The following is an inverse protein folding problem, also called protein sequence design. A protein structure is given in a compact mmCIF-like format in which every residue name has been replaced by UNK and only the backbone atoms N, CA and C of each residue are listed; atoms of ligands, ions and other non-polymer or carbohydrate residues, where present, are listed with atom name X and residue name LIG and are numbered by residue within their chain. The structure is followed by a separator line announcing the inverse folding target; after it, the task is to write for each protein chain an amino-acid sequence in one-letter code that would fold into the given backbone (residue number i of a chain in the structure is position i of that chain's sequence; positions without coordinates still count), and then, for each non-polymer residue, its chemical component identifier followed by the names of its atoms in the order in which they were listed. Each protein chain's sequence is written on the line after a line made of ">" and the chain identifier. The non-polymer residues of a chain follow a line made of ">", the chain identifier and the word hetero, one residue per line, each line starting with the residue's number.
data_IF_702471080328
#
_entry.id   IF_702471080328
#
_cell.length_a   1.000
_cell.length_b   1.000
_cell.length_c   1.000
_cell.angle_alpha   90.00
_cell.angle_beta   90.00
_cell.angle_gamma   90.00
#
_symmetry.space_group_name_H-M   'P 1'
#
loop_
_entity.id
_entity.type
_entity.pdbx_description
1 polymer ?
#
# COMPACT_ATOMS: atom_id res chain seq x y z
N UNK A 1 17.24 31.02 -11.86
CA UNK A 1 16.08 30.75 -11.84
C UNK A 1 15.67 29.35 -12.61
N UNK A 2 16.35 28.43 -13.02
CA UNK A 2 16.24 27.06 -13.66
C UNK A 2 16.06 26.01 -12.45
N UNK A 3 16.86 26.89 -10.95
CA UNK A 3 16.90 25.45 -10.03
C UNK A 3 15.90 25.51 -9.07
N UNK A 4 14.87 27.04 -8.80
CA UNK A 4 14.14 27.36 -8.19
C UNK A 4 12.75 26.58 -8.34
N UNK A 5 12.24 26.43 -9.53
CA UNK A 5 11.19 26.23 -10.15
C UNK A 5 11.15 24.62 -10.35
N UNK A 6 12.40 23.60 -10.32
CA UNK A 6 12.17 22.14 -9.86
C UNK A 6 12.06 22.13 -8.10
N UNK A 7 12.59 22.77 -7.20
CA UNK A 7 12.17 22.73 -6.00
C UNK A 7 10.66 22.87 -5.05
N UNK A 8 10.09 24.05 -6.00
CA UNK A 8 9.14 24.77 -6.31
C UNK A 8 7.86 23.05 -6.37
N UNK A 9 7.81 22.98 -7.38
CA UNK A 9 7.17 21.43 -8.14
C UNK A 9 7.38 20.05 -7.46
N UNK A 10 8.56 19.92 -6.38
CA UNK A 10 8.70 18.69 -5.59
C UNK A 10 8.22 18.92 -3.96
N UNK A 11 7.87 20.40 -3.60
CA UNK A 11 7.13 20.57 -2.49
C UNK A 11 5.96 20.57 -2.41
N UNK A 12 5.12 21.27 -3.76
CA UNK A 12 4.39 21.54 -3.72
C UNK A 12 3.20 20.23 -4.25
N UNK A 13 3.91 19.10 -4.46
CA UNK A 13 3.83 17.73 -4.45
C UNK A 13 3.29 17.04 -2.93
N UNK A 14 4.85 17.05 -2.47
CA UNK A 14 5.23 17.08 -1.09
C UNK A 14 3.74 17.39 -0.51
N UNK A 15 3.67 19.18 -0.39
CA UNK A 15 2.31 19.04 0.20
C UNK A 15 0.93 18.67 0.22
N UNK A 16 0.52 18.73 -1.41
CA UNK A 16 -0.40 17.58 -1.79
C UNK A 16 -0.54 16.53 -1.52
N UNK A 17 0.20 15.78 -1.15
CA UNK A 17 0.27 14.44 -0.65
C UNK A 17 0.20 14.03 0.86
N UNK A 18 0.89 15.37 1.12
CA UNK A 18 0.87 14.96 2.85
C UNK A 18 -0.14 15.80 3.65
N UNK A 19 -0.47 17.18 2.84
CA UNK A 19 -1.89 17.79 3.71
C UNK A 19 -2.75 16.45 4.52
N UNK A 20 -3.01 15.72 3.89
CA UNK A 20 -4.20 14.40 4.22
C UNK A 20 -3.05 14.01 5.47
N UNK A 21 -2.10 13.40 6.00
CA UNK A 21 -1.74 12.88 6.83
C UNK A 21 -2.04 13.88 7.89
N UNK A 22 -1.54 14.88 7.52
CA UNK A 22 -1.83 16.32 8.93
C UNK A 22 -3.31 16.14 8.92
N UNK A 23 -4.36 16.17 8.15
CA UNK A 23 -5.14 16.11 8.76
C UNK A 23 -6.66 14.57 9.55
N UNK A 24 -5.84 13.81 9.38
CA UNK A 24 -5.93 12.61 10.12
C UNK A 24 -5.55 12.79 11.40
N UNK A 25 -4.23 13.32 11.68
CA UNK A 25 -3.66 13.48 12.84
C UNK A 25 -4.52 14.44 13.59
N UNK A 26 -4.69 15.31 13.02
CA UNK A 26 -5.82 16.16 13.87
C UNK A 26 -7.31 16.33 14.15
N UNK A 27 -7.82 14.83 13.81
CA UNK A 27 -9.43 14.73 13.71
C UNK A 27 -9.70 13.29 14.50
N UNK A 28 -9.35 13.42 16.18
CA UNK A 28 -9.07 12.06 17.15
C UNK A 28 -10.79 12.16 17.62
N UNK A 29 -12.02 12.79 16.65
CA UNK A 29 -13.84 12.77 16.96
C UNK A 29 -14.18 11.35 16.56
N UNK A 30 -13.53 10.63 16.08
CA UNK A 30 -13.98 9.11 15.79
C UNK A 30 -12.91 8.08 15.64
N UNK A 31 -12.16 7.09 16.62
CA UNK A 31 -11.03 6.59 16.37
C UNK A 31 -11.27 5.21 15.41
N UNK A 32 -12.69 4.78 15.43
CA UNK A 32 -12.95 3.86 13.71
C UNK A 32 -13.29 4.12 12.76
N UNK A 33 -13.61 6.13 12.69
CA UNK A 33 -13.35 6.26 11.05
C UNK A 33 -11.58 6.78 11.04
N UNK A 34 -10.98 7.33 12.08
CA UNK A 34 -9.83 6.94 11.61
C UNK A 34 -8.98 6.18 11.54
N UNK A 35 -9.26 4.96 12.05
CA UNK A 35 -8.78 3.48 11.41
C UNK A 35 -8.85 3.31 10.16
N UNK A 36 -10.15 3.47 9.87
CA UNK A 36 -10.83 3.59 8.64
C UNK A 36 -9.99 3.81 7.31
N UNK A 37 -10.02 5.01 7.83
CA UNK A 37 -8.81 6.52 6.61
C UNK A 37 -7.50 6.00 6.19
N UNK A 38 -7.14 5.46 7.45
CA UNK A 38 -5.17 5.53 7.58
C UNK A 38 -5.64 3.83 6.79
N UNK A 39 -6.16 2.90 7.03
CA UNK A 39 -6.41 1.96 6.23
C UNK A 39 -6.65 1.79 5.04
N UNK A 40 -7.32 2.81 4.91
CA UNK A 40 -7.91 3.29 3.24
C UNK A 40 -6.69 3.97 2.49
N UNK A 41 -5.44 4.90 3.04
CA UNK A 41 -4.31 4.96 2.77
C UNK A 41 -3.69 4.03 2.79
N UNK A 42 -3.39 3.44 3.34
CA UNK A 42 -2.16 2.50 3.44
C UNK A 42 -2.16 1.62 2.05
N UNK A 43 -3.87 1.51 1.74
CA UNK A 43 -3.70 0.50 0.27
C UNK A 43 -3.12 1.18 -1.06
N UNK A 44 -3.67 2.27 -0.77
CA UNK A 44 -3.31 3.45 -1.52
C UNK A 44 -2.23 3.50 -2.05
N UNK A 45 -1.32 3.83 -1.13
CA UNK A 45 -0.01 3.88 -1.13
C UNK A 45 0.90 2.33 -1.42
N UNK A 46 0.20 1.37 -1.05
CA UNK A 46 0.85 -0.08 -1.38
C UNK A 46 0.45 -0.33 -2.68
N UNK A 47 -0.80 0.37 -3.44
CA UNK A 47 -0.79 0.32 -4.53
C UNK A 47 -0.02 0.77 -5.59
N UNK A 48 0.62 1.87 -5.10
CA UNK A 48 1.07 2.84 -6.13
C UNK A 48 2.61 2.31 -5.97
N UNK A 49 3.25 1.65 -4.89
CA UNK A 49 4.05 0.91 -4.55
C UNK A 49 4.15 -0.18 -5.73
N UNK A 50 3.27 -0.71 -5.94
CA UNK A 50 3.23 -2.01 -7.00
C UNK A 50 3.48 -1.43 -8.56
N UNK A 51 2.47 -0.26 -8.76
CA UNK A 51 2.70 0.20 -10.48
C UNK A 51 4.11 0.72 -10.41
N UNK A 52 4.94 0.84 -9.61
CA UNK A 52 6.04 1.41 -9.28
C UNK A 52 7.14 0.44 -9.50
N UNK A 53 6.83 -0.74 -8.63
CA UNK A 53 7.55 -1.70 -9.24
C UNK A 53 7.29 -2.56 -10.63
N UNK A 54 6.27 -2.54 -11.22
CA UNK A 54 5.65 -2.81 -12.43
C UNK A 54 6.27 -2.22 -13.50
N UNK A 55 6.57 -0.67 -13.08
CA UNK A 55 7.39 0.12 -14.21
C UNK A 55 8.61 -0.01 -14.42
N UNK A 56 9.33 -0.55 -13.31
CA UNK A 56 10.91 -0.57 -13.18
C UNK A 56 10.99 -1.70 -13.81
N UNK A 57 10.05 -2.65 -13.55
CA UNK A 57 10.29 -4.12 -14.37
C UNK A 57 10.27 -4.25 -15.60
N UNK A 58 9.24 -3.47 -15.97
CA UNK A 58 8.70 -3.64 -17.34
C UNK A 58 9.90 -2.43 -18.28
N UNK A 59 10.23 -1.59 -17.22
CA UNK A 59 12.09 -0.70 -18.31
C UNK A 59 12.75 -1.91 -17.95
N UNK A 60 13.15 -2.68 -17.16
CA UNK A 60 14.23 -3.57 -17.56
C UNK A 60 13.72 -4.55 -18.14
N UNK A 61 12.33 -5.01 -18.37
CA UNK A 61 12.27 -6.03 -19.34
C UNK A 61 12.28 -5.50 -21.47
N UNK A 62 11.68 -3.78 -21.12
CA UNK A 62 12.05 -3.64 -22.38
C UNK A 62 13.24 -3.04 -23.33
N UNK A 63 14.35 -2.79 -21.71
CA UNK A 63 15.86 -2.84 -22.36
C UNK A 63 16.37 -4.09 -22.69
N UNK A 64 16.11 -5.24 -22.28
CA UNK A 64 16.02 -6.71 -22.45
C UNK A 64 15.54 -6.99 -24.06
N UNK A 65 14.34 -6.75 -24.13
CA UNK A 65 13.84 -6.46 -25.94
C UNK A 65 14.28 -5.85 -26.78
N UNK A 66 14.47 -5.29 -26.48
CA UNK A 66 15.43 -3.64 -27.59
C UNK A 66 16.75 -4.66 -27.56
N UNK A 67 17.60 -4.93 -26.46
CA UNK A 67 18.77 -5.48 -27.06
C UNK A 67 18.63 -6.68 -28.04
N UNK A 68 17.42 -7.54 -27.72
CA UNK A 68 17.66 -9.06 -28.43
C UNK A 68 16.75 -8.66 -29.63
N UNK A 69 16.14 -7.43 -29.67
CA UNK A 69 15.24 -7.09 -30.80
C UNK A 69 16.79 -6.63 -32.09
N UNK A 70 17.83 -5.97 -31.39
CA UNK A 70 18.85 -5.31 -32.27
C UNK A 70 19.42 -6.56 -33.28
N UNK A 71 20.04 -7.67 -32.05
CA UNK A 71 20.93 -8.64 -32.10
C UNK A 71 19.76 -9.89 -33.72
N UNK A 72 18.62 -9.69 -33.64
CA UNK A 72 17.64 -10.17 -34.29
C UNK A 72 17.29 -9.90 -35.88
N UNK A 73 17.52 -8.25 -35.47
CA UNK A 73 17.81 -7.46 -36.78
C UNK A 73 18.79 -7.22 -37.82
N UNK A 74 20.19 -7.35 -36.65
CA UNK A 74 21.31 -7.90 -37.19
C UNK A 74 21.53 -8.93 -37.89
N UNK A 75 21.06 -10.69 -37.18
CA UNK A 75 21.24 -11.89 -37.95
C UNK A 75 20.20 -11.92 -39.58
N UNK A 76 19.70 -11.14 -39.37
CA UNK A 76 18.47 -11.31 -40.48
C UNK A 76 18.82 -10.56 -41.37
N UNK A 77 19.85 -9.72 -41.55
CA UNK A 77 21.03 -8.71 -42.64
C UNK A 77 21.91 -9.79 -42.91
N UNK A 78 22.19 -10.18 -41.83
CA UNK A 78 23.45 -11.29 -42.24
C UNK A 78 22.90 -12.36 -42.82
N UNK A 79 21.70 -12.66 -42.88
CA UNK A 79 21.09 -13.81 -43.48
C UNK A 79 21.23 -13.50 -44.93
N UNK A 80 20.79 -12.41 -45.04
CA UNK A 80 19.81 -11.61 -46.27
C UNK A 80 21.27 -11.46 -47.01
N UNK A 81 22.46 -10.77 -46.65
CA UNK A 81 23.70 -10.63 -47.24
C UNK A 81 24.27 -12.19 -47.83
N UNK A 82 24.52 -13.11 -46.93
CA UNK A 82 25.31 -14.46 -47.47
C UNK A 82 24.04 -15.15 -48.07
N UNK A 83 22.39 -14.92 -48.66
CA UNK A 83 21.82 -15.63 -49.63
C UNK A 83 21.80 -15.03 -50.85
N UNK A 84 22.09 -13.36 -51.06
CA UNK A 84 22.48 -12.94 -51.98
C UNK A 84 24.02 -13.21 -52.75
N UNK A 85 24.88 -13.36 -51.82
CA UNK A 85 26.29 -13.74 -52.34
C UNK A 85 26.12 -15.24 -52.88
N UNK A 86 24.80 -15.86 -53.04
CA UNK A 86 24.49 -17.43 -53.58
C UNK A 86 23.72 -17.33 -54.72
N UNK A 87 24.13 -17.70 -56.23
CA UNK A 87 23.26 -17.64 -57.17
C UNK A 87 21.64 -18.23 -56.94
N UNK A 88 21.72 -19.59 -56.20
CA UNK A 88 20.66 -20.51 -55.80
C UNK A 88 20.71 -20.66 -54.15
N UNK A 89 19.67 -19.71 -53.40
CA UNK A 89 19.78 -19.96 -52.31
C UNK A 89 19.00 -21.43 -51.92
N UNK A 90 19.95 -22.39 -50.83
CA UNK A 90 19.62 -23.26 -50.62
C UNK A 90 18.23 -23.31 -49.33
N UNK A 91 17.15 -24.70 -49.82
CA UNK A 91 16.01 -24.36 -49.20
C UNK A 91 16.25 -24.23 -47.44
N UNK A 92 17.40 -24.91 -46.64
CA UNK A 92 17.84 -24.79 -45.52
C UNK A 92 18.05 -22.97 -45.15
N UNK A 93 18.83 -22.05 -45.86
CA UNK A 93 18.90 -20.98 -45.64
C UNK A 93 18.00 -20.07 -45.94
N UNK A 94 16.60 -20.21 -47.14
CA UNK A 94 15.43 -19.81 -47.05
C UNK A 94 14.99 -20.41 -45.71
N UNK A 95 14.55 -21.22 -44.93
CA UNK A 95 13.83 -21.67 -43.57
C UNK A 95 14.57 -20.52 -42.70
N UNK A 96 15.89 -20.50 -42.46
CA UNK A 96 16.25 -19.75 -41.14
C UNK A 96 16.70 -18.52 -41.70
N UNK A 97 16.29 -17.87 -42.96
CA UNK A 97 15.92 -16.36 -43.07
C UNK A 97 14.56 -16.12 -42.89
N UNK A 98 13.57 -17.07 -43.17
CA UNK A 98 12.15 -17.12 -42.53
C UNK A 98 12.25 -16.96 -40.99
N UNK A 99 12.54 -17.93 -40.33
CA UNK A 99 12.64 -17.73 -38.77
C UNK A 99 13.60 -16.51 -38.40
N UNK A 100 14.54 -16.29 -38.85
CA UNK A 100 14.82 -14.77 -38.04
C UNK A 100 14.28 -13.75 -38.68
N UNK A 101 13.39 -13.96 -39.41
CA UNK A 101 12.33 -12.75 -39.62
C UNK A 101 10.76 -12.72 -39.12
N UNK A 102 10.49 -14.18 -38.54
CA UNK A 102 9.36 -14.24 -37.89
C UNK A 102 9.92 -14.37 -36.18
N UNK A 103 11.26 -13.48 -36.10
CA UNK A 103 11.43 -13.82 -34.31
C UNK A 103 11.64 -12.42 -34.17
N UNK A 104 12.28 -11.45 -35.43
CA UNK A 104 12.00 -10.00 -35.55
C UNK A 104 10.63 -9.65 -35.48
N UNK A 105 9.91 -10.08 -35.62
CA UNK A 105 8.55 -9.88 -36.08
C UNK A 105 7.55 -9.91 -34.47
N UNK A 106 7.65 -10.68 -33.94
CA UNK A 106 7.86 -11.62 -32.46
C UNK A 106 7.88 -10.51 -31.56
N UNK A 107 9.33 -9.70 -31.37
CA UNK A 107 10.14 -8.77 -30.72
C UNK A 107 9.71 -7.67 -31.18
N UNK A 108 9.44 -7.49 -32.75
CA UNK A 108 8.47 -6.19 -32.23
C UNK A 108 7.60 -6.12 -31.79
N UNK A 109 6.76 -7.03 -31.74
CA UNK A 109 5.41 -6.97 -31.14
C UNK A 109 5.05 -7.22 -29.39
N UNK A 110 6.12 -7.66 -28.96
CA UNK A 110 6.44 -7.90 -27.48
C UNK A 110 6.77 -6.67 -27.44
N UNK A 111 7.83 -5.65 -28.19
CA UNK A 111 8.08 -4.06 -27.87
C UNK A 111 6.77 -3.26 -27.77
N UNK A 112 5.97 -3.01 -28.79
CA UNK A 112 4.99 -2.53 -28.86
C UNK A 112 3.88 -3.15 -27.69
N UNK A 113 4.32 -3.60 -27.21
CA UNK A 113 2.88 -4.70 -26.21
C UNK A 113 3.21 -4.00 -25.03
N UNK A 114 4.78 -4.16 -24.46
CA UNK A 114 5.49 -3.30 -23.66
C UNK A 114 5.34 -1.73 -23.52
N UNK A 115 5.61 -1.09 -24.63
CA UNK A 115 5.38 -0.14 -24.44
C UNK A 115 3.68 1.00 -24.04
N UNK A 116 2.92 0.17 -24.87
CA UNK A 116 1.90 0.19 -24.23
C UNK A 116 1.28 0.18 -22.85
N UNK A 117 1.79 -0.83 -22.19
CA UNK A 117 1.66 -1.23 -20.85
C UNK A 117 2.47 0.22 -20.05
N UNK A 118 3.43 0.27 -20.55
CA UNK A 118 4.39 1.61 -19.86
C UNK A 118 4.03 2.73 -19.67
N UNK A 119 3.27 2.77 -20.97
CA UNK A 119 1.92 4.44 -21.13
C UNK A 119 0.87 4.46 -19.60
N UNK A 120 0.38 3.05 -20.30
CA UNK A 120 -0.97 2.82 -19.30
C UNK A 120 -0.49 2.83 -17.41
N UNK A 121 1.21 2.39 -17.23
CA UNK A 121 1.22 3.09 -15.50
C UNK A 121 1.87 4.13 -15.93
N UNK A 122 2.51 4.58 -15.93
CA UNK A 122 2.75 5.69 -16.33
C UNK A 122 2.05 6.94 -15.38
N UNK A 123 0.45 6.68 -16.91
CA UNK A 123 -0.91 7.48 -16.30
C UNK A 123 -1.45 7.48 -15.25
N UNK A 124 -1.24 6.00 -14.88
CA UNK A 124 -1.98 5.78 -13.73
C UNK A 124 -1.28 6.78 -12.41
N UNK A 125 0.11 6.48 -12.87
CA UNK A 125 1.31 6.83 -11.46
C UNK A 125 1.68 8.25 -11.47
N UNK A 126 1.19 9.24 -12.75
CA UNK A 126 0.65 10.52 -12.83
C UNK A 126 -0.58 10.92 -12.21
N UNK A 127 -1.87 9.98 -12.77
CA UNK A 127 -2.70 10.26 -12.12
C UNK A 127 -2.65 10.70 -10.52
N UNK A 128 -2.02 9.82 -9.86
CA UNK A 128 -1.58 9.80 -8.38
C UNK A 128 -0.79 10.28 -7.77
N UNK A 129 -0.44 11.65 -8.84
CA UNK A 129 0.46 12.75 -8.62
C UNK A 129 2.25 12.26 -8.22
N UNK A 130 2.27 11.32 -8.76
CA UNK A 130 3.98 10.82 -8.71
C UNK A 130 4.29 11.10 -9.86
N UNK A 131 5.30 11.90 -10.27
CA UNK A 131 6.13 11.94 -11.13
C UNK A 131 6.93 11.41 -11.61
N UNK A 132 7.48 10.54 -12.90
CA UNK A 132 8.20 9.66 -13.51
C UNK A 132 9.59 10.01 -13.54
N UNK A 133 9.65 11.19 -13.43
CA UNK A 133 11.36 11.74 -13.48
C UNK A 133 12.30 12.19 -12.46
N UNK A 134 11.16 11.85 -10.93
CA UNK A 134 11.74 11.45 -9.23
C UNK A 134 11.69 10.36 -9.50
N UNK A 135 11.32 9.12 -9.82
CA UNK A 135 11.08 7.85 -9.30
C UNK A 135 11.91 7.07 -8.10
N UNK A 136 13.20 7.60 -8.10
CA UNK A 136 14.01 7.12 -7.33
C UNK A 136 13.74 7.86 -6.05
N UNK A 137 13.37 9.18 -5.84
CA UNK A 137 13.00 10.00 -4.68
C UNK A 137 11.64 9.61 -4.41
N UNK A 138 10.78 9.29 -5.39
CA UNK A 138 9.65 8.65 -5.11
C UNK A 138 9.39 7.70 -4.41
N UNK A 139 10.27 6.58 -4.82
CA UNK A 139 10.36 5.12 -4.09
C UNK A 139 10.65 5.21 -2.66
N UNK A 140 11.76 6.11 -2.56
CA UNK A 140 12.60 6.49 -0.83
C UNK A 140 11.12 6.57 -0.15
N UNK A 141 10.32 8.02 -0.85
CA UNK A 141 9.14 8.55 0.42
C UNK A 141 8.58 7.61 0.38
N UNK A 142 8.04 6.73 -0.81
CA UNK A 142 6.90 5.82 -0.81
C UNK A 142 7.16 4.84 0.20
N UNK A 143 8.44 4.54 0.48
CA UNK A 143 8.64 3.53 1.41
C UNK A 143 8.27 4.20 2.95
N UNK A 144 8.73 5.14 3.43
CA UNK A 144 9.16 5.64 4.09
C UNK A 144 7.98 6.36 4.65
N UNK A 145 6.54 6.77 3.59
CA UNK A 145 5.56 7.04 3.89
C UNK A 145 4.35 5.61 4.43
N UNK A 146 4.86 4.39 3.85
CA UNK A 146 4.35 3.23 4.08
C UNK A 146 4.79 2.84 5.75
N UNK A 147 5.98 3.10 5.47
CA UNK A 147 6.83 2.80 7.21
C UNK A 147 6.16 3.52 8.43
N UNK A 148 5.94 4.73 8.10
CA UNK A 148 5.27 5.88 8.75
C UNK A 148 3.42 5.94 9.06
N UNK A 149 2.92 5.37 8.15
CA UNK A 149 1.73 5.01 8.14
C UNK A 149 1.48 3.48 8.67
N UNK A 150 2.42 2.80 8.49
CA UNK A 150 2.08 1.19 9.99
C UNK A 150 2.40 1.75 11.12
N UNK A 151 3.35 2.62 11.50
CA UNK A 151 3.74 2.80 12.52
C UNK A 151 2.43 3.80 13.12
N UNK A 152 1.70 4.78 12.57
CA UNK A 152 0.60 5.36 13.05
C UNK A 152 -0.67 4.27 13.16
N UNK A 153 -0.95 2.88 12.19
CA UNK A 153 -2.14 2.14 12.25
C UNK A 153 -1.53 1.59 13.68
N UNK A 154 -0.31 1.18 14.03
CA UNK A 154 -0.75 0.20 15.65
C UNK A 154 -0.62 1.14 16.16
N UNK A 155 -0.46 2.41 16.84
CA UNK A 155 -0.48 3.19 17.46
C UNK A 155 -2.36 3.58 17.71
N UNK A 156 -2.72 3.84 16.89
CA UNK A 156 -4.01 3.76 16.51
C UNK A 156 -5.07 2.17 17.20
N UNK A 157 -4.35 1.43 16.50
CA UNK A 157 -4.87 -0.25 17.24
C UNK A 157 -4.64 -0.02 18.67
N UNK A 158 -3.29 -0.18 19.45
CA UNK A 158 -2.95 0.62 20.53
C UNK A 158 -3.99 1.27 21.34
N UNK A 159 -4.59 2.51 20.90
CA UNK A 159 -5.40 3.23 21.42
C UNK A 159 -6.68 2.86 21.94
N UNK A 160 -7.04 2.38 20.32
CA UNK A 160 -8.29 1.85 20.51
C UNK A 160 -8.20 0.65 21.32
N UNK A 161 -7.34 -0.70 21.81
CA UNK A 161 -7.25 -1.98 22.35
C UNK A 161 -7.42 -1.39 23.78
N UNK A 162 -6.81 -0.11 24.25
CA UNK A 162 -6.69 0.50 25.46
C UNK A 162 -8.35 0.85 25.98
N UNK A 163 -8.87 2.04 25.15
CA UNK A 163 -10.43 2.63 25.11
C UNK A 163 -11.43 1.58 25.33
N UNK A 164 -11.10 0.34 24.75
CA UNK A 164 -11.78 -1.10 24.81
C UNK A 164 -11.71 -1.52 26.56
N UNK A 165 -10.89 -1.80 26.83
CA UNK A 165 -10.40 -2.13 27.98
C UNK A 165 -11.10 -1.42 29.59
N UNK A 166 -10.60 -0.37 28.80
CA UNK A 166 -11.39 1.05 29.87
C UNK A 166 -13.13 0.99 30.09
N UNK A 167 -13.29 0.58 28.47
CA UNK A 167 -15.10 0.39 28.59
C UNK A 167 -15.35 -0.91 29.44
N UNK A 168 -14.74 -2.25 29.20
CA UNK A 168 -14.66 -3.36 30.07
C UNK A 168 -14.64 -3.17 31.30
N UNK A 169 -13.80 -2.60 31.86
CA UNK A 169 -13.29 -2.49 33.51
C UNK A 169 -14.74 -1.68 33.97
N UNK A 170 -15.09 -0.44 33.21
CA UNK A 170 -16.04 0.40 33.74
C UNK A 170 -17.47 -0.45 33.43
N UNK A 171 -17.67 -1.13 32.56
CA UNK A 171 -18.85 -2.18 32.41
C UNK A 171 -19.35 -2.79 33.58
N UNK A 172 -18.32 -3.47 33.74
CA UNK A 172 -17.90 -4.70 34.78
C UNK A 172 -17.92 -4.03 35.85
N UNK A 173 -17.51 -3.03 36.55
CA UNK A 173 -17.66 -1.75 37.34
C UNK A 173 -18.89 -1.48 37.42
N UNK A 174 -20.25 -1.52 36.90
CA UNK A 174 -20.90 -0.77 36.96
C UNK A 174 -21.98 -1.86 37.34
N UNK A 175 -22.10 -2.90 36.30
CA UNK A 175 -22.48 -4.31 36.53
C UNK A 175 -22.49 -4.61 37.98
N UNK A 176 -21.50 -4.59 38.96
CA UNK A 176 -21.06 -4.78 40.09
C UNK A 176 -21.57 -4.34 41.06
N UNK A 177 -21.53 -2.64 40.84
CA UNK A 177 -22.03 -1.96 41.58
C UNK A 177 -23.97 -1.83 41.67
N UNK A 178 -24.25 -1.83 40.25
CA UNK A 178 -25.83 -2.14 40.27
C UNK A 178 -26.34 -3.78 40.99
N UNK A 179 -25.46 -4.57 41.01
CA UNK A 179 -25.84 -6.10 41.66
C UNK A 179 -25.80 -5.83 43.18
N UNK A 180 -24.70 -5.36 43.63
CA UNK A 180 -24.67 -4.39 44.78
C UNK A 180 -25.73 -3.85 45.17
N UNK A 181 -26.29 -2.92 44.61
CA UNK A 181 -27.63 -1.69 44.71
C UNK A 181 -28.51 -2.65 45.00
N UNK A 182 -28.85 -3.37 43.91
CA UNK A 182 -30.09 -4.44 43.66
C UNK A 182 -30.27 -5.32 45.07
N UNK A 183 -29.38 -5.98 45.69
CA UNK A 183 -29.47 -7.02 46.37
C UNK A 183 -29.20 -5.70 47.70
N UNK A 184 -29.04 -5.07 48.17
CA UNK A 184 -28.98 -3.78 49.50
C UNK A 184 -30.03 -3.69 49.35
N UNK A 185 -31.00 -3.11 48.06
CA UNK A 185 -32.34 -2.50 48.45
C UNK A 185 -33.39 -3.72 48.26
N UNK A 186 -32.94 -5.33 47.92
CA UNK A 186 -33.97 -6.42 48.55
C UNK A 186 -33.18 -6.54 50.15
N UNK A 187 -32.36 -6.27 50.39
CA UNK A 187 -32.48 -6.33 52.17
C UNK A 187 -32.94 -5.35 52.78
N UNK A 188 -32.96 -4.17 51.82
CA UNK A 188 -33.78 -3.02 52.87
C UNK A 188 -35.34 -3.19 52.49
N UNK A 189 -35.93 -3.67 51.53
CA UNK A 189 -37.24 -4.18 51.36
C UNK A 189 -38.28 -5.14 52.17
N UNK A 190 -36.46 -6.22 52.44
CA UNK A 190 -36.99 -7.08 53.37
C UNK A 190 -36.51 -6.64 54.85
N UNK A 191 -36.27 -5.33 55.55
CA UNK A 191 -35.73 -4.84 56.06
C UNK A 191 -36.62 -3.92 56.55
N UNK A 192 -38.27 -4.12 56.90
CA UNK A 192 -39.67 -3.55 57.50
C UNK A 192 -40.06 -4.73 58.65
N UNK A 193 -39.63 -6.28 58.28
CA UNK A 193 -39.79 -6.74 59.61
C UNK A 193 -38.81 -8.08 60.37
N UNK A 194 -37.70 -7.71 60.04
CA UNK A 194 -36.88 -8.14 60.68
C UNK A 194 -36.20 -7.37 62.08
N UNK A 195 -36.54 -7.28 63.06
CA UNK A 195 -36.24 -6.96 64.52
C UNK A 195 -35.27 -7.27 64.92
N UNK A 196 -34.35 -7.05 65.84
CA UNK A 196 -33.29 -6.97 66.64
C UNK A 196 -33.08 -8.64 67.12
N UNK A 197 -32.43 -9.34 67.08
CA UNK A 197 -31.98 -10.53 67.85
C UNK A 197 -31.21 -11.00 68.08
N UNK A 198 -29.82 -10.27 68.97
CA UNK A 198 -29.20 -11.33 69.87
C UNK A 198 -27.45 -10.73 70.14
N UNK A 199 -27.48 -9.61 70.80
CA UNK A 199 -26.45 -9.27 71.83
C UNK A 199 -26.23 -9.77 72.83
N UNK A 200 -25.40 -10.86 72.64
CA UNK A 200 -24.76 -11.26 74.42
C UNK A 200 -23.80 -12.82 73.82
N UNK A 201 -22.63 -12.95 74.45
CA UNK A 201 -21.59 -12.33 75.61
C UNK A 201 -20.30 -13.29 74.83
N UNK A 202 -19.56 -12.07 75.41
CA UNK A 202 -18.25 -12.45 75.52
C UNK A 202 -16.61 -11.64 75.68
N UNK A 203 -16.62 -11.00 76.90
CA UNK A 203 -15.55 -10.47 76.92
C UNK A 203 -14.20 -10.83 77.43
N UNK A 204 -12.84 -10.29 77.06
CA UNK A 204 -11.71 -10.42 76.73
C UNK A 204 -11.02 -10.81 78.34
N UNK A 205 -10.11 -11.34 78.14
CA UNK A 205 -9.21 -11.69 79.09
C UNK A 205 -7.38 -12.04 78.11
#
# INVERSE_FOLDING_TARGET
>A
MANELKMQVVFSMMEKITAPLKKIASGAKDTGKALKDTSDRLRELNKQQKDLDGLRDLHQGMRKTNAELSTAQQRVTELAARMKGVENPTRAMTREFNAAVRSVKSLQEASERQGTQYRALRERLADAGIGSRQLANAQTWLKNSIAATNAELADQQKKLAASSRQQQVMANARQRADKLRSTAGGLAAAGVGATASGAAMGAPV
#
